data_IF_398870456493
#
_entry.id   IF_398870456493
#
_cell.length_a   1.000
_cell.length_b   1.000
_cell.length_c   1.000
_cell.angle_alpha   90.00
_cell.angle_beta   90.00
_cell.angle_gamma   90.00
#
_symmetry.space_group_name_H-M   'P 1'
#
loop_
_entity.id
_entity.type
_entity.pdbx_description
1 polymer ?
#
# COMPACT_ATOMS: atom_id res chain seq x y z
N UNK A 1 -15.98 -12.62 -23.80
CA UNK A 1 -14.69 -12.96 -24.02
C UNK A 1 -14.92 -14.91 -23.82
N UNK A 2 -14.33 -16.42 -24.06
CA UNK A 2 -14.15 -17.47 -23.50
C UNK A 2 -13.51 -17.66 -22.75
N UNK A 3 -14.12 -18.88 -21.71
CA UNK A 3 -13.28 -19.48 -20.51
C UNK A 3 -11.76 -19.41 -20.08
N UNK A 4 -10.83 -19.69 -21.63
CA UNK A 4 -9.73 -19.50 -21.65
C UNK A 4 -8.73 -18.70 -22.69
N UNK A 5 -9.61 -17.65 -23.10
CA UNK A 5 -9.47 -16.60 -24.16
C UNK A 5 -8.26 -15.65 -23.67
N UNK A 6 -7.68 -15.84 -22.31
CA UNK A 6 -6.52 -15.14 -21.68
C UNK A 6 -5.21 -16.13 -21.78
N UNK A 7 -4.22 -15.82 -22.17
CA UNK A 7 -3.34 -17.00 -21.96
C UNK A 7 -3.08 -17.22 -20.75
N UNK A 8 -3.08 -18.42 -19.78
CA UNK A 8 -2.61 -19.02 -18.63
C UNK A 8 -3.89 -18.46 -17.89
N UNK A 9 -5.31 -17.90 -17.49
CA UNK A 9 -5.98 -17.54 -17.52
C UNK A 9 -7.19 -17.96 -17.52
N UNK A 10 -8.02 -19.00 -16.16
CA UNK A 10 -9.48 -18.75 -15.94
C UNK A 10 -10.16 -17.59 -16.18
N UNK A 11 -11.33 -17.71 -17.46
CA UNK A 11 -12.35 -16.58 -17.52
C UNK A 11 -13.28 -16.73 -16.54
N UNK A 12 -13.88 -15.90 -16.01
CA UNK A 12 -15.48 -16.25 -15.62
C UNK A 12 -16.32 -15.08 -15.47
N UNK A 13 -17.63 -15.31 -16.31
CA UNK A 13 -18.72 -14.19 -16.47
C UNK A 13 -18.40 -12.97 -17.37
N UNK A 14 -18.50 -11.88 -17.52
CA UNK A 14 -18.49 -11.02 -18.66
C UNK A 14 -16.94 -10.16 -18.06
N UNK A 15 -15.87 -10.96 -18.97
CA UNK A 15 -14.47 -10.16 -19.01
C UNK A 15 -14.63 -9.70 -20.67
N UNK A 16 -13.64 -8.36 -20.24
CA UNK A 16 -13.44 -8.19 -21.56
C UNK A 16 -11.53 -7.06 -21.63
N UNK A 17 -10.72 -7.60 -22.82
CA UNK A 17 -9.91 -6.42 -22.96
C UNK A 17 -9.85 -6.12 -23.99
N UNK A 18 -9.70 -4.50 -23.45
CA UNK A 18 -10.23 -3.53 -23.42
C UNK A 18 -8.96 -2.36 -23.81
N UNK A 19 -8.49 -1.24 -24.68
CA UNK A 19 -7.52 -0.50 -24.68
C UNK A 19 -8.00 0.79 -23.67
N UNK A 20 -6.87 1.27 -22.99
CA UNK A 20 -6.79 2.35 -22.41
C UNK A 20 -6.90 3.70 -23.30
N UNK A 21 -7.06 4.68 -22.60
CA UNK A 21 -7.42 5.99 -23.54
C UNK A 21 -8.68 6.39 -23.90
N UNK A 22 -8.92 7.29 -24.54
CA UNK A 22 -10.41 7.70 -25.06
C UNK A 22 -11.15 6.45 -25.80
N UNK A 23 -12.38 6.35 -25.34
CA UNK A 23 -12.94 5.20 -25.71
C UNK A 23 -14.18 5.95 -26.68
N UNK A 24 -14.74 5.18 -27.51
CA UNK A 24 -16.28 5.72 -28.23
C UNK A 24 -17.40 6.36 -27.31
N UNK A 25 -17.94 7.14 -27.76
CA UNK A 25 -18.59 7.32 -26.63
C UNK A 25 -18.48 8.16 -25.34
N UNK A 26 -17.48 8.95 -25.51
CA UNK A 26 -16.82 9.77 -24.52
C UNK A 26 -16.25 9.21 -23.20
N UNK A 27 -16.24 7.91 -23.14
CA UNK A 27 -15.61 7.27 -22.08
C UNK A 27 -14.20 7.41 -22.04
N UNK A 28 -13.09 7.49 -20.86
CA UNK A 28 -11.85 7.45 -20.79
C UNK A 28 -11.59 6.47 -20.03
N UNK A 29 -10.58 5.31 -20.51
CA UNK A 29 -9.95 4.19 -19.28
C UNK A 29 -8.73 4.55 -18.88
N UNK A 30 -8.49 4.92 -17.77
CA UNK A 30 -7.10 5.35 -17.33
C UNK A 30 -6.64 3.60 -16.79
N UNK A 31 -5.50 3.47 -17.68
CA UNK A 31 -4.89 2.26 -18.04
C UNK A 31 -3.19 2.44 -17.02
N UNK A 32 -2.99 2.06 -16.11
CA UNK A 32 -1.95 2.40 -15.07
C UNK A 32 -0.74 2.42 -15.98
N UNK A 33 0.21 1.45 -16.60
CA UNK A 33 1.36 0.94 -17.04
C UNK A 33 1.30 0.61 -17.94
N UNK A 34 0.09 0.35 -19.21
CA UNK A 34 0.25 -0.16 -20.15
C UNK A 34 -1.62 0.31 -20.99
N UNK A 35 -0.77 -0.39 -22.72
CA UNK A 35 -1.95 -0.16 -23.47
C UNK A 35 -3.33 -0.53 -23.42
N UNK A 36 -3.20 -1.94 -22.18
CA UNK A 36 -4.34 -2.93 -22.63
C UNK A 36 -4.44 -2.97 -20.91
N UNK A 37 -5.95 -3.48 -20.83
CA UNK A 37 -6.10 -3.65 -19.27
C UNK A 37 -7.63 -5.19 -19.78
N UNK A 38 -7.39 -5.75 -18.63
CA UNK A 38 -8.34 -6.34 -18.17
C UNK A 38 -9.59 -6.08 -17.91
N UNK A 39 -10.71 -5.91 -18.63
CA UNK A 39 -12.31 -5.20 -17.61
C UNK A 39 -13.01 -6.39 -17.31
N UNK A 40 -13.57 -5.86 -15.75
CA UNK A 40 -14.53 -7.18 -15.18
C UNK A 40 -16.05 -6.68 -14.86
N UNK A 41 -16.58 -7.27 -15.85
CA UNK A 41 -18.01 -6.88 -15.93
C UNK A 41 -18.81 -7.68 -14.22
N UNK A 42 -19.88 -7.46 -14.19
CA UNK A 42 -20.47 -7.67 -12.84
C UNK A 42 -20.63 -9.10 -12.52
N UNK A 43 -20.23 -9.23 -11.46
CA UNK A 43 -19.61 -10.98 -11.40
C UNK A 43 -18.33 -11.51 -11.61
N UNK A 44 -17.66 -10.72 -12.51
CA UNK A 44 -16.57 -11.74 -13.27
C UNK A 44 -15.55 -11.45 -12.92
N UNK A 45 -15.05 -12.99 -12.62
CA UNK A 45 -13.55 -12.96 -12.22
C UNK A 45 -12.64 -13.41 -13.49
N UNK A 46 -11.14 -13.19 -12.93
CA UNK A 46 -9.99 -13.98 -13.69
C UNK A 46 -9.59 -14.38 -12.90
N UNK A 47 -8.68 -16.00 -12.78
CA UNK A 47 -8.11 -16.69 -12.01
C UNK A 47 -6.89 -17.60 -12.54
N UNK A 48 -5.87 -17.53 -11.73
CA UNK A 48 -5.23 -18.25 -12.13
C UNK A 48 -4.15 -19.25 -10.98
N UNK A 49 -3.45 -20.37 -11.33
CA UNK A 49 -2.92 -21.27 -10.40
C UNK A 49 -1.63 -20.70 -11.04
N UNK A 50 -0.58 -20.14 -9.37
CA UNK A 50 1.15 -20.26 -9.50
C UNK A 50 1.36 -20.74 -8.78
N UNK A 51 2.64 -20.54 -8.79
CA UNK A 51 3.50 -21.61 -7.90
C UNK A 51 4.64 -21.00 -6.82
N UNK A 52 4.44 -21.45 -5.56
CA UNK A 52 4.74 -20.67 -4.61
C UNK A 52 5.26 -21.64 -3.34
N UNK A 53 5.78 -20.83 -2.65
CA UNK A 53 6.10 -22.01 -1.61
C UNK A 53 5.68 -21.49 -0.09
N UNK A 54 5.15 -22.84 0.18
CA UNK A 54 4.09 -22.91 1.24
C UNK A 54 5.12 -22.26 2.56
N UNK A 55 4.49 -21.61 3.41
CA UNK A 55 4.65 -20.73 4.90
C UNK A 55 5.10 -19.17 4.46
N UNK A 56 5.35 -19.09 3.36
CA UNK A 56 6.05 -17.85 2.87
C UNK A 56 5.11 -16.69 2.69
N UNK A 57 5.36 -15.36 2.64
CA UNK A 57 4.80 -14.09 2.61
C UNK A 57 4.74 -13.62 1.31
N UNK A 58 3.55 -13.02 0.21
CA UNK A 58 3.60 -12.61 -1.18
C UNK A 58 3.27 -11.20 -0.89
N UNK A 59 3.25 -10.26 -1.83
CA UNK A 59 2.43 -9.51 -1.84
C UNK A 59 1.67 -9.67 -3.60
N UNK A 60 0.60 -9.94 -3.84
CA UNK A 60 0.18 -9.48 -5.71
C UNK A 60 0.52 -7.79 -5.55
N UNK A 61 0.93 -7.25 -6.54
CA UNK A 61 0.91 -5.87 -6.87
C UNK A 61 0.41 -5.66 -8.05
N UNK A 62 -0.18 -5.04 -8.62
CA UNK A 62 -1.19 -4.42 -9.76
C UNK A 62 -2.04 -3.35 -10.39
N UNK A 63 -1.64 -3.21 -10.99
CA UNK A 63 -2.50 -1.74 -11.62
C UNK A 63 -3.87 -2.21 -11.89
N UNK A 64 -4.51 -1.02 -10.94
CA UNK A 64 -5.86 -0.92 -10.84
C UNK A 64 -6.68 0.31 -11.05
N UNK A 65 -7.66 0.33 -12.14
CA UNK A 65 -8.51 1.61 -11.93
C UNK A 65 -10.02 0.96 -12.14
N UNK A 66 -10.68 2.18 -12.51
CA UNK A 66 -12.22 2.21 -12.55
C UNK A 66 -12.78 2.36 -13.88
N UNK A 67 -13.51 1.81 -14.03
CA UNK A 67 -14.73 2.39 -15.70
C UNK A 67 -15.70 2.92 -15.35
N UNK A 68 -16.42 2.75 -14.37
CA UNK A 68 -17.41 3.49 -13.73
C UNK A 68 -17.66 4.01 -12.30
N UNK A 69 -18.61 3.42 -11.56
CA UNK A 69 -19.51 4.28 -10.53
C UNK A 69 -18.41 4.60 -8.81
N UNK A 70 -18.45 5.09 -8.14
CA UNK A 70 -17.91 5.91 -7.08
C UNK A 70 -17.67 4.32 -6.24
N UNK A 71 -18.50 3.27 -6.08
CA UNK A 71 -17.95 2.46 -5.20
C UNK A 71 -17.97 1.11 -5.73
N UNK A 72 -16.98 1.25 -6.83
CA UNK A 72 -16.09 0.19 -7.30
C UNK A 72 -15.26 -0.84 -6.48
N UNK A 73 -15.38 -2.28 -5.91
CA UNK A 73 -14.29 -2.95 -5.72
C UNK A 73 -13.93 -4.14 -6.17
N UNK A 74 -12.62 -4.21 -6.00
CA UNK A 74 -12.05 -5.22 -6.58
C UNK A 74 -11.77 -6.57 -5.18
N UNK A 75 -12.39 -7.67 -5.44
CA UNK A 75 -12.20 -8.62 -4.43
C UNK A 75 -11.23 -9.80 -4.84
N UNK A 76 -9.88 -9.69 -4.30
CA UNK A 76 -8.77 -10.49 -4.44
C UNK A 76 -8.97 -11.76 -3.24
N UNK A 77 -8.76 -13.08 -3.94
CA UNK A 77 -8.41 -14.03 -2.90
C UNK A 77 -7.56 -14.83 -3.36
N UNK A 78 -7.04 -15.43 -2.54
CA UNK A 78 -5.70 -16.40 -2.37
C UNK A 78 -6.46 -17.80 -1.16
N UNK A 79 -7.28 -18.57 -1.59
CA UNK A 79 -7.87 -19.43 -0.47
C UNK A 79 -6.85 -20.14 0.65
N UNK A 80 -7.30 -19.76 1.63
CA UNK A 80 -8.03 -19.93 2.25
C UNK A 80 -8.56 -17.72 2.55
N UNK A 81 -7.49 -17.30 2.20
CA UNK A 81 -7.65 -15.61 2.33
C UNK A 81 -8.33 -15.23 1.40
N UNK A 82 -8.82 -13.59 1.85
CA UNK A 82 -9.82 -12.93 0.95
C UNK A 82 -9.81 -11.50 1.33
N UNK A 83 -9.75 -10.28 0.77
CA UNK A 83 -9.59 -9.12 1.20
C UNK A 83 -10.48 -8.34 -0.48
N UNK A 84 -10.85 -6.90 -0.17
CA UNK A 84 -12.16 -6.54 -0.79
C UNK A 84 -10.95 -5.00 -0.61
N UNK A 85 -10.53 -4.83 -1.85
CA UNK A 85 -9.96 -3.65 -2.02
C UNK A 85 -10.46 -2.66 -2.54
N UNK A 86 -11.55 -1.20 -2.23
CA UNK A 86 -12.18 -0.55 -2.76
C UNK A 86 -10.99 0.49 -3.56
N UNK A 87 -11.75 0.39 -4.53
CA UNK A 87 -11.07 1.60 -6.40
C UNK A 87 -11.65 2.72 -6.01
N UNK A 88 -13.00 3.42 -4.70
CA UNK A 88 -13.88 4.68 -4.48
C UNK A 88 -13.22 5.88 -4.55
N UNK A 89 -11.64 5.95 -3.96
CA UNK A 89 -10.31 6.74 -3.87
C UNK A 89 -9.47 6.37 -5.05
N UNK A 90 -9.63 7.35 -5.79
CA UNK A 90 -8.70 6.97 -6.67
C UNK A 90 -7.17 7.94 -6.53
N UNK A 91 -6.11 7.68 -6.23
CA UNK A 91 -5.27 8.50 -5.45
C UNK A 91 -3.99 8.76 -6.67
N UNK A 92 -4.70 8.81 -7.70
CA UNK A 92 -3.60 8.94 -9.21
C UNK A 92 -5.13 8.44 -10.25
N UNK A 93 -5.25 10.15 -11.38
CA UNK A 93 -6.16 10.10 -12.21
C UNK A 93 -5.48 8.95 -13.40
N UNK A 94 -4.65 8.14 -13.69
CA UNK A 94 -4.58 7.68 -14.49
C UNK A 94 -4.53 6.06 -13.67
N UNK A 95 -5.11 5.73 -12.53
CA UNK A 95 -5.05 4.96 -11.92
C UNK A 95 -4.19 4.57 -10.75
N UNK A 96 -4.31 3.26 -10.08
CA UNK A 96 -3.57 3.52 -9.02
C UNK A 96 -2.71 1.90 -8.76
N UNK A 97 -1.56 1.88 -8.53
CA UNK A 97 -1.01 0.62 -8.21
C UNK A 97 -1.49 0.37 -7.02
N UNK A 98 -1.68 -1.38 -6.62
CA UNK A 98 -2.03 -1.64 -5.24
C UNK A 98 -1.23 -2.45 -5.22
N UNK A 99 -1.14 -3.12 -3.78
CA UNK A 99 0.03 -4.17 -3.22
C UNK A 99 -1.45 -4.43 -2.44
N UNK A 100 -1.54 -5.99 -2.63
CA UNK A 100 -2.73 -7.24 -1.40
C UNK A 100 -1.43 -8.02 -1.14
N UNK A 101 -1.41 -8.34 0.44
CA UNK A 101 -0.59 -9.27 0.91
C UNK A 101 -1.39 -10.72 0.86
N UNK A 102 -0.49 -11.88 0.96
CA UNK A 102 -1.15 -13.24 1.57
C UNK A 102 0.14 -14.45 2.28
N UNK A 103 -0.31 -15.10 2.91
CA UNK A 103 0.84 -16.48 3.31
C UNK A 103 0.63 -17.81 2.51
N UNK A 104 1.01 -18.42 1.77
CA UNK A 104 1.08 -19.08 0.78
C UNK A 104 0.67 -20.43 2.27
N UNK A 105 -0.60 -21.31 1.77
CA UNK A 105 -0.33 -22.79 2.83
C UNK A 105 -0.39 -23.72 1.93
N UNK A 106 0.44 -23.67 0.23
CA UNK A 106 0.70 -24.66 -0.50
C UNK A 106 1.48 -24.22 -0.99
N UNK A 107 2.12 -25.14 -1.93
CA UNK A 107 3.32 -25.06 -3.13
C UNK A 107 2.40 -24.19 -4.23
N UNK A 108 1.01 -24.79 -4.87
CA UNK A 108 0.42 -24.15 -5.53
C UNK A 108 -0.83 -23.77 -5.05
N UNK A 109 -1.25 -22.58 -5.30
CA UNK A 109 -2.49 -21.61 -4.98
C UNK A 109 -3.25 -20.68 -5.99
N UNK A 110 -4.19 -20.73 -6.08
CA UNK A 110 -5.40 -20.48 -7.03
C UNK A 110 -5.75 -18.91 -6.75
N UNK A 111 -5.00 -18.04 -7.57
CA UNK A 111 -4.84 -16.34 -7.46
C UNK A 111 -6.54 -16.12 -7.95
N UNK A 112 -7.33 -15.60 -7.61
CA UNK A 112 -8.80 -14.95 -8.22
C UNK A 112 -8.55 -13.66 -8.21
N UNK A 113 -9.28 -13.04 -8.64
CA UNK A 113 -9.73 -11.02 -9.30
C UNK A 113 -10.92 -11.56 -9.38
N UNK A 114 -12.00 -10.74 -8.64
CA UNK A 114 -13.56 -10.62 -9.06
C UNK A 114 -14.05 -9.44 -8.57
N UNK A 115 -14.74 -9.09 -9.35
CA UNK A 115 -15.78 -8.12 -9.18
C UNK A 115 -17.14 -8.26 -8.88
N UNK A 116 -17.07 -7.81 -6.97
CA UNK A 116 -18.33 -8.33 -6.93
C UNK A 116 -19.45 -7.36 -6.94
N UNK A 117 -19.13 -6.30 -7.67
CA UNK A 117 -20.22 -5.33 -7.69
C UNK A 117 -21.21 -5.51 -9.08
N UNK A 118 -22.68 -5.06 -8.59
CA UNK A 118 -23.49 -4.96 -9.45
C UNK A 118 -23.95 -3.81 -9.80
N UNK A 119 -23.34 -3.12 -11.02
CA UNK A 119 -24.04 -1.80 -11.60
C UNK A 119 -24.66 -1.95 -12.43
N UNK A 120 -25.79 -0.79 -12.86
CA UNK A 120 -26.59 -0.77 -13.80
C UNK A 120 -26.26 -0.75 -15.12
N UNK A 121 -25.52 -0.92 -15.58
CA UNK A 121 -24.35 -1.43 -16.76
C UNK A 121 -23.67 -2.49 -16.10
N UNK A 122 -24.25 -3.82 -16.77
CA UNK A 122 -23.20 -4.92 -16.03
C UNK A 122 -21.87 -4.48 -16.83
N UNK A 123 -21.17 -4.06 -17.59
CA UNK A 123 -19.88 -3.51 -18.61
C UNK A 123 -18.97 -3.11 -17.40
N UNK A 124 -19.85 -2.51 -16.61
CA UNK A 124 -18.80 -1.52 -15.64
C UNK A 124 -18.10 -2.46 -14.46
N UNK A 125 -16.94 -1.92 -14.30
CA UNK A 125 -16.31 -2.47 -12.94
C UNK A 125 -14.63 -2.36 -13.35
N UNK A 126 -14.06 -2.85 -12.31
CA UNK A 126 -12.58 -2.78 -12.31
C UNK A 126 -11.86 -3.25 -13.78
N UNK A 127 -10.80 -1.96 -13.93
CA UNK A 127 -9.48 -2.32 -14.62
C UNK A 127 -8.58 -2.94 -14.39
N UNK A 128 -7.67 -3.93 -14.24
CA UNK A 128 -6.93 -4.53 -14.29
C UNK A 128 -5.40 -4.87 -14.98
N UNK A 129 -4.36 -4.19 -14.63
CA UNK A 129 -3.52 -4.14 -16.01
C UNK A 129 -1.92 -4.33 -14.72
N UNK A 130 -0.96 -5.46 -15.60
CA UNK A 130 0.16 -5.06 -15.09
C UNK A 130 0.22 -5.70 -13.54
N UNK A 131 -0.39 -7.43 -13.73
CA UNK A 131 -0.18 -8.02 -12.42
C UNK A 131 1.27 -8.66 -12.33
N UNK A 132 1.76 -8.40 -11.15
CA UNK A 132 2.47 -9.01 -10.93
C UNK A 132 2.97 -9.77 -8.90
N UNK A 133 3.41 -10.68 -9.08
CA UNK A 133 3.73 -11.35 -7.40
C UNK A 133 5.41 -10.86 -7.13
N UNK A 134 5.34 -10.51 -5.81
CA UNK A 134 6.56 -10.63 -4.74
C UNK A 134 6.85 -11.70 -3.75
N UNK A 135 7.53 -12.12 -3.88
CA UNK A 135 8.04 -12.97 -2.21
C UNK A 135 8.56 -12.14 -1.32
N UNK A 136 8.48 -12.21 -0.06
CA UNK A 136 8.78 -11.46 0.73
C UNK A 136 10.02 -12.14 1.92
N UNK A 137 11.25 -11.61 2.12
CA UNK A 137 12.01 -12.05 3.15
C UNK A 137 11.51 -11.81 4.41
N UNK A 138 11.16 -13.09 5.60
CA UNK A 138 10.46 -11.95 6.73
C UNK A 138 11.75 -11.14 7.77
N UNK A 139 10.79 -10.02 7.56
CA UNK A 139 11.89 -9.43 8.90
C UNK A 139 12.19 -9.57 10.08
N UNK A 140 13.52 -9.65 10.26
CA UNK A 140 13.81 -9.77 11.83
C UNK A 140 14.33 -9.02 12.54
N UNK A 141 14.10 -9.14 14.11
CA UNK A 141 14.95 -7.43 14.74
C UNK A 141 16.17 -7.95 15.00
N UNK A 142 16.71 -6.78 14.95
CA UNK A 142 18.46 -7.11 15.46
C UNK A 142 18.63 -7.05 16.72
N UNK A 143 20.23 -7.19 17.13
CA UNK A 143 20.61 -7.08 17.96
C UNK A 143 20.62 -5.38 18.50
N UNK A 144 20.02 -4.54 17.48
CA UNK A 144 20.71 -2.64 17.75
C UNK A 144 19.31 -2.43 17.39
N UNK A 145 18.36 -2.87 16.76
CA UNK A 145 17.48 -2.00 16.51
C UNK A 145 16.19 -2.98 16.66
N UNK A 146 15.35 -2.83 17.88
CA UNK A 146 13.80 -3.55 18.19
C UNK A 146 12.91 -3.73 17.01
N UNK A 147 13.16 -2.77 16.05
CA UNK A 147 12.03 -2.66 14.99
C UNK A 147 12.70 -3.57 13.87
N UNK A 148 11.55 -4.15 13.44
CA UNK A 148 11.83 -4.81 11.67
C UNK A 148 11.62 -4.21 11.00
N UNK A 149 11.77 -4.17 9.68
CA UNK A 149 12.19 -3.36 8.39
C UNK A 149 12.43 -1.95 8.70
N UNK A 150 13.06 -1.90 9.40
CA UNK A 150 13.02 -0.17 10.22
C UNK A 150 12.72 0.69 9.19
N UNK A 151 13.57 0.39 7.60
CA UNK A 151 13.90 1.73 6.54
C UNK A 151 12.94 0.97 5.46
N UNK A 152 11.88 -0.07 5.77
CA UNK A 152 10.91 -0.24 4.70
C UNK A 152 11.83 -0.70 3.22
N UNK A 153 13.29 -1.28 3.41
CA UNK A 153 13.32 -2.38 2.21
C UNK A 153 13.23 -2.99 1.83
N UNK A 154 12.42 -3.96 2.56
CA UNK A 154 11.51 -5.46 2.27
C UNK A 154 9.89 -4.47 2.08
N UNK A 155 9.30 -4.83 0.92
CA UNK A 155 8.42 -4.06 0.64
C UNK A 155 7.80 -4.22 -0.91
N UNK A 156 6.54 -3.72 -1.02
CA UNK A 156 6.32 -4.59 -2.77
C UNK A 156 6.48 -3.57 -3.53
N UNK A 157 8.21 -3.38 -3.90
CA UNK A 157 8.60 -2.55 -4.68
C UNK A 157 8.03 -3.18 -6.41
N UNK A 158 7.41 -2.22 -7.31
CA UNK A 158 6.66 -2.76 -8.35
C UNK A 158 7.61 -3.21 -9.23
N UNK A 159 7.67 -4.09 -10.05
CA UNK A 159 8.51 -5.09 -10.99
C UNK A 159 8.28 -4.14 -12.17
N UNK A 160 6.98 -3.48 -12.63
CA UNK A 160 6.61 -2.53 -14.00
C UNK A 160 7.00 -1.11 -13.50
N UNK A 161 7.34 -0.47 -14.66
CA UNK A 161 7.69 1.30 -14.06
C UNK A 161 6.50 2.31 -13.67
N UNK A 162 6.40 2.16 -12.32
CA UNK A 162 5.07 2.54 -12.02
C UNK A 162 5.63 4.10 -11.07
N UNK A 163 5.36 5.04 -11.49
CA UNK A 163 5.94 6.69 -11.03
C UNK A 163 4.86 7.34 -10.07
N UNK A 164 3.78 6.39 -10.04
CA UNK A 164 2.35 6.64 -8.50
C UNK A 164 2.73 6.14 -7.02
N UNK A 165 3.76 5.30 -7.20
CA UNK A 165 3.80 4.35 -5.80
C UNK A 165 3.27 3.36 -5.55
N UNK A 166 2.93 2.60 -4.62
CA UNK A 166 2.22 1.41 -4.48
C UNK A 166 1.11 1.40 -2.74
N UNK A 167 0.04 1.53 -3.38
CA UNK A 167 -1.11 1.92 -2.38
C UNK A 167 -1.19 0.49 -1.46
N UNK A 168 -1.00 0.14 -0.18
CA UNK A 168 -0.81 -0.53 0.65
C UNK A 168 -2.91 -0.23 1.07
N UNK A 169 -3.64 -1.42 1.46
CA UNK A 169 -5.00 -1.57 1.65
C UNK A 169 -5.20 -1.85 3.03
N UNK A 170 -6.41 -1.08 3.42
CA UNK A 170 -5.47 -1.16 5.52
C UNK A 170 -6.51 -2.57 5.79
N UNK A 171 -5.78 -2.33 6.86
CA UNK A 171 -5.69 -4.23 7.54
C UNK A 171 -6.83 -4.79 7.68
N UNK A 172 -7.98 -3.96 7.60
CA UNK A 172 -9.81 -4.97 7.48
C UNK A 172 -9.84 -5.26 6.42
N UNK A 173 -9.15 -5.08 5.40
CA UNK A 173 -9.21 -5.27 3.87
C UNK A 173 -8.05 -6.12 3.50
N UNK A 174 -7.31 -6.77 4.40
CA UNK A 174 -5.93 -7.63 4.16
C UNK A 174 -5.53 -8.21 5.43
N UNK A 175 -5.92 -9.64 5.82
CA UNK A 175 -5.40 -10.29 7.13
C UNK A 175 -3.53 -9.92 7.17
N UNK A 176 -3.24 -9.93 5.97
CA UNK A 176 -1.45 -10.12 5.93
C UNK A 176 -1.43 -8.62 4.99
N UNK A 177 -0.63 -7.77 6.02
CA UNK A 177 0.10 -6.70 5.25
C UNK A 177 1.23 -6.44 4.25
N UNK A 178 1.20 -6.60 3.46
CA UNK A 178 2.04 -6.38 2.14
C UNK A 178 3.17 -5.30 2.72
N UNK A 179 3.51 -4.96 3.74
CA UNK A 179 4.29 -4.20 4.34
C UNK A 179 5.39 -4.84 5.72
N UNK A 180 6.15 -5.73 4.94
CA UNK A 180 6.42 -6.84 6.27
C UNK A 180 7.09 -6.09 7.51
N UNK A 181 6.34 -6.89 8.56
CA UNK A 181 6.37 -6.16 10.06
C UNK A 181 5.98 -5.34 10.34
N UNK A 182 4.94 -4.06 9.77
CA UNK A 182 4.75 -3.20 9.91
C UNK A 182 2.60 -3.74 9.50
N UNK A 183 2.04 -3.19 9.90
CA UNK A 183 0.55 -3.31 10.47
C UNK A 183 0.05 -1.78 9.76
N UNK A 184 -1.24 -2.15 8.92
CA UNK A 184 -1.50 -1.13 7.98
C UNK A 184 -2.88 -0.44 8.85
N UNK A 185 -2.61 0.26 10.44
CA UNK A 185 -3.59 0.59 11.07
C UNK A 185 -4.43 1.88 10.55
N UNK A 186 -5.12 1.71 9.18
CA UNK A 186 -5.96 2.77 8.91
C UNK A 186 -7.05 2.93 8.37
N UNK A 187 -7.80 3.86 8.28
CA UNK A 187 -9.41 3.35 7.49
C UNK A 187 -8.99 3.42 5.92
N UNK A 188 -7.81 4.44 5.05
CA UNK A 188 -7.04 4.78 3.99
C UNK A 188 -6.28 3.69 3.69
N UNK A 189 -6.23 4.10 2.20
CA UNK A 189 -4.63 3.47 1.81
C UNK A 189 -3.29 4.09 2.44
N UNK A 190 -2.09 3.71 2.78
CA UNK A 190 -0.75 4.21 2.97
C UNK A 190 -0.41 3.89 1.79
N UNK A 191 0.91 4.56 1.27
CA UNK A 191 1.43 4.83 0.32
C UNK A 191 3.05 4.18 0.23
N UNK A 192 3.13 3.15 -0.07
CA UNK A 192 5.09 2.95 -0.83
C UNK A 192 5.42 3.48 -1.37
N UNK A 193 6.47 3.95 -1.43
CA UNK A 193 7.55 4.67 -2.32
C UNK A 193 8.89 4.13 -2.71
N UNK A 194 9.30 3.97 -3.76
CA UNK A 194 10.06 3.62 -3.78
C UNK A 194 11.39 4.76 -4.19
N UNK A 195 12.85 4.72 -4.27
CA UNK A 195 14.34 5.64 -4.57
C UNK A 195 14.24 5.94 -6.19
N UNK A 196 13.95 5.40 -7.13
CA UNK A 196 13.87 5.54 -8.18
C UNK A 196 12.94 6.70 -8.88
N UNK A 197 11.69 6.75 -8.04
CA UNK A 197 10.91 8.08 -8.18
C UNK A 197 10.60 9.37 -7.42
N UNK A 198 10.66 8.39 -6.25
CA UNK A 198 10.26 9.47 -5.07
C UNK A 198 11.57 9.67 -4.47
N UNK A 199 11.60 11.02 -3.18
CA UNK A 199 12.71 10.88 -2.43
C UNK A 199 12.38 10.20 -1.49
N UNK A 200 13.17 9.23 -1.00
CA UNK A 200 13.15 8.62 0.05
C UNK A 200 14.49 8.96 1.07
N UNK A 201 14.15 9.09 1.90
CA UNK A 201 15.18 9.47 3.16
C UNK A 201 16.45 8.66 3.35
N UNK A 202 16.49 7.02 3.29
CA UNK A 202 17.37 6.34 3.58
C UNK A 202 16.91 5.31 2.28
N UNK A 203 17.86 4.51 1.84
CA UNK A 203 17.91 3.33 1.30
C UNK A 203 17.21 3.22 0.16
N UNK A 204 16.11 2.10 -0.53
CA UNK A 204 15.52 2.12 -1.33
C UNK A 204 14.22 2.84 -0.88
N UNK A 205 13.26 2.12 0.06
CA UNK A 205 11.76 2.30 0.05
C UNK A 205 11.53 3.35 1.01
N UNK A 206 9.93 3.76 1.26
CA UNK A 206 9.59 4.42 2.26
C UNK A 206 7.99 4.48 2.38
N UNK A 207 7.63 5.13 3.28
CA UNK A 207 6.09 5.36 3.52
C UNK A 207 5.41 6.91 3.80
N UNK A 208 4.96 6.74 2.21
CA UNK A 208 3.98 8.22 2.70
C UNK A 208 2.90 8.01 3.36
N UNK A 209 2.27 8.90 4.52
CA UNK A 209 1.06 8.78 5.25
C UNK A 209 0.00 9.45 4.38
N UNK A 210 -0.55 9.14 3.20
CA UNK A 210 -1.25 10.05 2.33
C UNK A 210 -2.76 10.72 2.61
N UNK A 211 -3.31 9.77 3.58
CA UNK A 211 -4.47 10.65 4.09
C UNK A 211 -5.04 10.75 5.39
N UNK A 212 -4.15 11.78 5.48
CA UNK A 212 -4.00 12.61 7.14
C UNK A 212 -4.73 11.53 8.35
N UNK A 213 -5.46 11.74 9.43
CA UNK A 213 -5.67 11.28 10.31
C UNK A 213 -6.22 9.47 9.86
N UNK A 214 -6.86 9.18 8.84
CA UNK A 214 -7.09 8.33 8.06
C UNK A 214 -5.99 7.02 7.67
N UNK A 215 -4.67 7.80 7.61
CA UNK A 215 -3.49 6.92 7.10
C UNK A 215 -2.65 6.81 8.36
N UNK A 216 -2.26 5.30 8.71
CA UNK A 216 -1.35 5.25 9.80
C UNK A 216 -0.61 3.69 9.52
N UNK A 217 0.60 3.25 10.36
CA UNK A 217 1.48 2.18 10.30
C UNK A 217 1.46 2.05 11.60
N UNK A 218 1.48 1.20 11.75
CA UNK A 218 1.86 0.84 13.54
C UNK A 218 2.53 -0.79 13.85
N UNK A 219 3.97 -0.91 14.17
CA UNK A 219 4.74 -2.33 14.62
C UNK A 219 4.50 -2.52 16.59
N UNK A 220 4.18 -3.56 16.69
CA UNK A 220 4.23 -4.11 18.28
C UNK A 220 5.66 -4.67 18.43
N UNK A 221 6.56 -3.86 19.14
CA UNK A 221 7.82 -4.24 19.21
C UNK A 221 7.58 -5.12 20.70
N UNK A 222 9.28 -6.06 21.26
CA UNK A 222 8.91 -6.12 22.67
C UNK A 222 10.18 -5.31 23.48
N UNK A 223 9.93 -5.10 24.55
CA UNK A 223 10.06 -4.32 25.58
C UNK A 223 10.21 -4.73 27.05
N UNK A 224 10.66 -3.94 27.90
CA UNK A 224 11.07 -4.47 28.89
C UNK A 224 10.54 -3.64 30.11
N UNK A 225 8.88 -4.04 30.55
CA UNK A 225 8.25 -2.76 31.66
C UNK A 225 9.36 -2.00 32.13
N UNK A 226 9.15 -0.78 32.61
CA UNK A 226 9.88 0.35 33.55
C UNK A 226 10.81 0.85 32.87
N UNK A 227 11.37 0.03 31.65
CA UNK A 227 12.60 0.51 30.83
C UNK A 227 12.76 1.46 30.47
N UNK A 228 13.54 2.05 29.46
CA UNK A 228 13.26 3.91 28.82
C UNK A 228 13.88 3.37 27.68
N UNK A 229 13.42 3.42 26.62
CA UNK A 229 13.61 3.29 25.36
C UNK A 229 14.06 4.41 24.24
N UNK A 230 15.24 4.96 23.85
CA UNK A 230 15.23 5.87 22.75
C UNK A 230 14.92 5.44 20.81
N UNK A 231 13.85 5.96 20.95
CA UNK A 231 12.71 6.25 19.45
C UNK A 231 13.49 7.13 18.77
N UNK A 232 14.23 6.91 17.58
CA UNK A 232 14.28 7.74 16.45
C UNK A 232 13.47 6.89 14.83
N UNK A 233 13.65 8.69 14.05
CA UNK A 233 13.18 7.84 12.57
C UNK A 233 13.07 9.27 11.72
N UNK A 234 13.21 9.18 10.58
CA UNK A 234 13.06 10.28 9.51
C UNK A 234 11.82 10.80 9.36
N UNK A 235 11.33 12.10 8.98
CA UNK A 235 10.24 12.72 8.44
C UNK A 235 10.70 13.74 7.64
N UNK A 236 9.86 13.45 6.16
CA UNK A 236 10.52 14.22 5.09
C UNK A 236 9.28 14.66 4.05
N UNK A 237 9.46 14.79 3.00
CA UNK A 237 8.28 14.69 1.66
C UNK A 237 9.17 13.97 0.60
N UNK A 238 8.04 13.62 -0.44
CA UNK A 238 8.45 12.47 -1.28
C UNK A 238 8.70 13.48 -2.93
N UNK A 239 9.27 14.16 -2.72
CA UNK A 239 9.47 15.07 -3.89
C UNK A 239 8.14 15.17 -4.53
N UNK A 240 7.19 14.76 -4.69
CA UNK A 240 6.13 14.51 -5.83
C UNK A 240 4.95 15.95 -5.55
N UNK A 241 5.16 17.28 -5.31
CA UNK A 241 4.59 18.60 -5.19
C UNK A 241 3.96 18.58 -3.75
N UNK A 242 3.95 17.84 -2.87
CA UNK A 242 3.02 17.81 -1.85
C UNK A 242 3.52 18.99 -0.89
N UNK A 243 2.84 20.13 -1.14
CA UNK A 243 3.25 21.68 -0.31
C UNK A 243 2.14 21.56 1.07
N UNK A 244 2.42 21.94 1.96
CA UNK A 244 2.12 22.11 3.27
C UNK A 244 2.76 22.13 4.77
N UNK A 245 2.14 22.40 5.76
CA UNK A 245 2.21 22.41 6.94
C UNK A 245 2.15 21.00 7.51
N UNK A 246 2.82 20.19 7.17
CA UNK A 246 2.84 18.41 7.98
C UNK A 246 3.02 18.20 9.03
N UNK A 247 2.41 17.35 9.85
CA UNK A 247 2.55 17.08 11.52
C UNK A 247 1.98 15.26 11.08
N UNK A 248 3.45 14.78 11.76
CA UNK A 248 3.85 13.11 12.14
C UNK A 248 3.22 13.19 13.30
N UNK A 249 2.59 12.22 13.73
CA UNK A 249 2.28 12.24 15.32
C UNK A 249 2.31 10.44 15.23
N UNK A 250 3.44 10.12 16.63
CA UNK A 250 4.40 9.06 16.82
C UNK A 250 3.61 8.58 18.39
N UNK A 251 3.21 7.06 18.30
CA UNK A 251 2.94 6.99 19.53
C UNK A 251 3.56 5.70 20.47
N UNK A 252 3.73 5.77 21.49
CA UNK A 252 4.85 4.85 22.03
C UNK A 252 4.69 5.17 23.30
N UNK A 253 4.05 3.36 23.77
CA UNK A 253 3.44 3.77 25.53
C UNK A 253 2.33 4.79 25.87
N UNK A 254 2.44 5.06 26.67
CA UNK A 254 1.70 6.47 26.60
C UNK A 254 2.55 7.72 26.33
N UNK A 255 3.14 8.01 25.77
CA UNK A 255 4.31 9.23 25.04
C UNK A 255 3.38 9.10 23.87
N UNK A 256 3.18 10.65 23.18
CA UNK A 256 2.86 11.31 22.40
C UNK A 256 3.53 11.92 21.87
N UNK A 257 4.18 12.42 20.85
CA UNK A 257 5.02 13.05 19.72
C UNK A 257 4.95 13.73 18.74
N UNK A 258 4.93 14.79 18.38
CA UNK A 258 4.03 15.60 17.33
C UNK A 258 5.44 16.09 16.32
N UNK A 259 5.52 15.76 15.47
CA UNK A 259 6.90 15.90 14.35
C UNK A 259 6.11 16.88 13.76
N UNK A 260 6.10 18.54 13.41
CA UNK A 260 5.88 19.06 12.16
C UNK A 260 7.20 19.22 11.61
N UNK A 261 6.21 19.23 10.27
CA UNK A 261 7.21 19.59 8.91
C UNK A 261 6.71 20.21 8.01
N UNK A 262 7.54 21.13 7.59
CA UNK A 262 7.30 22.19 6.69
C UNK A 262 7.36 21.47 5.17
N UNK A 263 6.72 21.23 4.21
CA UNK A 263 7.35 20.68 2.94
C UNK A 263 6.84 21.65 1.98
N UNK A 264 8.23 21.89 1.04
CA UNK A 264 7.85 22.52 -0.44
C UNK A 264 8.19 21.41 -1.60
N UNK A 265 7.13 20.02 -1.60
CA UNK A 265 7.50 19.17 -2.01
C UNK A 265 8.81 18.78 -3.03
N UNK A 266 9.73 19.09 -2.72
CA UNK A 266 11.55 19.20 -3.06
C UNK A 266 12.33 17.94 -2.57
N UNK A 267 11.55 17.25 -2.08
CA UNK A 267 12.26 15.98 -1.31
C UNK A 267 13.41 16.45 -0.06
N UNK A 268 12.95 16.74 0.75
CA UNK A 268 13.73 17.59 2.07
C UNK A 268 13.55 15.93 3.22
N UNK A 269 14.28 15.84 4.41
CA UNK A 269 13.93 15.12 5.29
C UNK A 269 14.48 15.55 6.89
N UNK A 270 14.30 15.45 7.22
CA UNK A 270 14.87 15.46 9.34
C UNK A 270 14.55 14.44 10.37
N UNK A 271 16.33 13.60 10.52
CA UNK A 271 15.80 12.52 11.74
C UNK A 271 15.45 13.17 13.29
N UNK A 272 14.24 12.88 14.24
CA UNK A 272 13.73 12.88 14.88
C UNK A 272 14.04 11.87 15.79
N UNK A 273 14.40 12.66 17.37
CA UNK A 273 14.63 11.47 18.05
C UNK A 273 13.89 11.68 19.64
N UNK A 274 13.02 10.91 20.19
CA UNK A 274 12.26 11.04 21.78
C UNK A 274 12.65 10.02 22.21
N UNK A 275 12.50 10.28 24.01
CA UNK A 275 12.34 8.72 24.69
C UNK A 275 11.68 8.30 25.22
N UNK A 276 10.86 6.96 25.04
CA UNK A 276 9.74 6.87 25.72
C UNK A 276 9.75 5.78 27.29
N UNK A 277 8.95 5.40 28.20
CA UNK A 277 9.15 4.63 28.68
C UNK A 277 7.51 3.24 28.63
N UNK A 278 8.77 2.20 28.75
CA UNK A 278 7.60 0.99 28.48
C UNK A 278 6.80 0.21 29.56
N UNK A 279 5.65 0.21 29.33
CA UNK A 279 4.43 -0.14 30.58
C UNK A 279 4.34 -1.12 30.49
N UNK A 280 4.72 -2.15 29.44
CA UNK A 280 4.24 -3.47 29.44
C UNK A 280 5.24 -4.25 28.71
N UNK A 281 5.28 -5.75 28.79
CA UNK A 281 6.31 -6.35 27.77
C UNK A 281 6.66 -6.31 25.93
N UNK A 282 5.02 -5.49 25.43
CA UNK A 282 4.85 -5.37 24.58
C UNK A 282 4.95 -3.68 24.14
N UNK A 283 5.61 -2.67 22.84
CA UNK A 283 4.67 -1.69 23.00
C UNK A 283 4.78 -1.64 21.89
N UNK A 284 3.37 -1.29 21.50
CA UNK A 284 3.24 -0.75 20.23
C UNK A 284 3.54 0.83 19.51
N UNK A 285 3.90 0.59 18.55
CA UNK A 285 4.60 1.92 18.12
C UNK A 285 3.44 2.49 16.72
N UNK A 286 3.11 3.61 17.02
CA UNK A 286 2.21 3.89 15.55
C UNK A 286 2.69 5.17 15.23
N UNK A 287 2.01 5.23 14.01
CA UNK A 287 3.02 6.97 13.22
C UNK A 287 1.28 6.83 12.06
N UNK A 288 1.29 7.96 12.54
CA UNK A 288 -0.06 8.71 11.62
C UNK A 288 0.15 10.08 11.20
N UNK A 289 -0.75 10.66 9.89
CA UNK A 289 -0.41 12.21 9.56
C UNK A 289 -1.60 13.05 10.13
N UNK A 290 -1.17 13.97 11.12
CA UNK A 290 -2.27 15.12 11.83
C UNK A 290 -3.36 15.71 10.65
N UNK A 291 -2.97 16.06 9.43
CA UNK A 291 -3.54 16.97 7.92
C UNK A 291 -3.59 15.76 7.13
N UNK A 292 -4.56 16.40 6.28
CA UNK A 292 -4.78 16.09 5.10
C UNK A 292 -4.17 17.04 4.01
N UNK A 293 -3.46 16.26 3.08
CA UNK A 293 -2.42 17.53 1.79
C UNK A 293 -3.17 16.78 0.70
N UNK A 294 -3.12 17.40 -0.61
CA UNK A 294 -3.39 17.22 -1.59
C UNK A 294 -1.87 17.88 -2.66
N UNK A 295 -1.41 17.25 -3.59
CA UNK A 295 -0.57 17.78 -4.53
C UNK A 295 -0.80 18.75 -5.21
N UNK A 296 -0.23 19.86 -5.61
CA UNK A 296 0.02 21.28 -6.17
C UNK A 296 -0.47 21.10 -7.31
N UNK A 297 0.00 20.09 -8.55
CA UNK A 297 0.01 19.93 -9.59
C UNK A 297 -1.20 19.04 -9.73
N UNK A 298 -1.81 18.59 -9.22
CA UNK A 298 -3.30 17.94 -9.16
C UNK A 298 -4.14 18.00 -7.73
N UNK A 299 -4.75 19.10 -7.86
CA UNK A 299 -5.78 19.15 -6.76
C UNK A 299 -6.75 17.89 -6.09
N UNK A 300 -6.53 17.13 -6.89
CA UNK A 300 -7.25 15.39 -6.66
C UNK A 300 -6.56 14.31 -5.54
N UNK A 301 -5.35 14.65 -6.12
CA UNK A 301 -4.67 13.16 -5.21
C UNK A 301 -3.47 13.42 -4.18
N UNK A 302 -3.85 12.86 -2.83
CA UNK A 302 -3.94 12.53 -1.74
C UNK A 302 -2.20 12.62 -1.90
N UNK A 303 -1.69 13.34 -0.85
CA UNK A 303 -0.29 13.06 -0.59
C UNK A 303 0.13 13.72 0.67
N UNK A 304 0.90 13.14 1.73
CA UNK A 304 1.36 13.59 3.05
C UNK A 304 2.96 13.51 3.06
N UNK A 305 3.24 13.31 4.43
CA UNK A 305 4.17 12.96 5.04
C UNK A 305 4.82 11.58 4.55
N UNK A 306 6.73 11.36 4.34
CA UNK A 306 7.08 10.15 4.51
C UNK A 306 7.52 10.11 5.57
N UNK A 307 7.64 8.97 6.14
CA UNK A 307 8.56 8.09 7.41
C UNK A 307 9.39 7.19 6.76
N UNK A 308 10.14 6.87 7.54
CA UNK A 308 11.67 6.22 7.38
C UNK A 308 12.44 6.16 8.51
N UNK A 309 13.21 5.03 8.51
CA UNK A 309 14.57 4.63 9.49
C UNK A 309 13.89 4.65 10.55
N UNK A 310 12.83 4.07 10.72
CA UNK A 310 12.67 3.57 12.62
C UNK A 310 13.17 2.77 13.27
N UNK A 311 14.29 3.16 14.55
CA UNK A 311 15.25 2.65 14.76
C UNK A 311 14.63 2.89 16.34
N UNK A 312 14.78 1.47 17.59
CA UNK A 312 14.02 1.53 18.56
C UNK A 312 15.35 0.92 19.50
N UNK A 313 15.65 1.60 20.48
CA UNK A 313 16.96 0.97 21.33
C UNK A 313 17.18 1.05 22.54
N UNK A 314 17.08 0.26 23.64
CA UNK A 314 17.02 0.60 25.33
C UNK A 314 18.18 1.64 25.25
N UNK A 315 17.65 2.97 26.23
CA UNK A 315 18.77 3.65 26.82
C UNK A 315 19.49 2.66 27.66
N UNK A 316 20.71 3.07 28.27
CA UNK A 316 21.21 2.37 28.93
C UNK A 316 21.23 2.89 30.23
#
# INVERSE_FOLDING_TARGET
MGKYSLPKWEVNGLVEYVSGGPQPGGMFFPVTHGIHAVRLGNEASISQNIKVKPGQLYALILGASRTCAQDEVLRISVPPQTGDVPLQTLYSLNGDVIAWGFKATSSVVKVTFHNPGVQEDPSCGPLLDAIAIREFYPPMPTRVNLVKNPGFEEGPFPIFNSTNGVLLPPQQQDGFSPLPGWIIESLKAVKFIDSKHFNVPFGLGAVELVAGRESAIAQIIRTVTNKVYNITFSVGDAKNGCHGSMMVEAFAAKDTFKVPFKSEGKGTSKTVSFKFKAIAPRTRLTFYSSFYHTRIDDYGSLCGPVIDQVIVFPVA
#
